data_IF_161665263032
#
_entry.id   IF_161665263032
#
_cell.length_a   1.000
_cell.length_b   1.000
_cell.length_c   1.000
_cell.angle_alpha   90.00
_cell.angle_beta   90.00
_cell.angle_gamma   90.00
#
_symmetry.space_group_name_H-M   'P 1'
#
loop_
_entity.id
_entity.type
_entity.pdbx_description
1 polymer ?
#
# COMPACT_ATOMS: atom_id res chain seq x y z
N UNK A 1 -18.78 -12.11 15.40
CA UNK A 1 -17.43 -11.27 14.49
C UNK A 1 -17.62 -10.47 13.26
N UNK A 2 -17.14 -9.30 13.27
CA UNK A 2 -17.09 -8.85 11.43
C UNK A 2 -16.61 -9.09 10.90
N UNK A 3 -16.91 -10.16 10.00
CA UNK A 3 -15.44 -10.80 8.70
C UNK A 3 -15.59 -9.12 8.10
N UNK A 4 -14.25 -8.45 8.43
CA UNK A 4 -13.46 -7.49 7.60
C UNK A 4 -12.84 -8.12 5.54
N UNK A 5 -14.09 -7.69 5.12
CA UNK A 5 -14.20 -8.46 3.88
C UNK A 5 -12.98 -7.83 3.11
N UNK A 6 -12.59 -6.69 3.56
CA UNK A 6 -11.69 -5.51 2.82
C UNK A 6 -10.31 -4.92 3.29
N UNK A 7 -8.92 -5.13 2.56
CA UNK A 7 -7.59 -4.86 2.62
C UNK A 7 -7.44 -3.37 2.32
N UNK A 8 -7.28 -2.43 3.01
CA UNK A 8 -6.04 -1.26 2.28
C UNK A 8 -4.59 -1.32 2.13
N UNK A 9 -4.24 -1.72 0.76
CA UNK A 9 -3.24 -2.38 0.59
C UNK A 9 -2.21 -0.95 -0.19
N UNK A 10 -1.33 -0.75 1.03
CA UNK A 10 -0.07 0.72 0.93
C UNK A 10 1.09 0.18 -0.27
N UNK A 11 1.14 0.47 -1.37
CA UNK A 11 2.15 -0.44 -2.23
C UNK A 11 3.10 1.21 -2.42
N UNK A 12 3.33 2.43 -1.98
CA UNK A 12 3.86 2.90 -2.98
C UNK A 12 4.57 4.07 -1.21
N UNK A 13 4.18 3.64 -0.12
CA UNK A 13 4.59 4.14 1.31
C UNK A 13 6.02 4.77 1.84
N UNK A 14 6.96 3.82 1.12
CA UNK A 14 8.23 3.93 1.58
C UNK A 14 9.01 5.25 1.25
N UNK A 15 10.11 5.50 1.95
CA UNK A 15 10.50 6.89 1.98
C UNK A 15 10.45 7.38 0.40
N UNK A 16 11.40 6.40 -0.51
CA UNK A 16 12.24 6.99 -1.36
C UNK A 16 10.87 7.29 -2.44
N UNK A 17 9.68 6.25 -1.98
CA UNK A 17 8.85 6.96 -3.22
C UNK A 17 7.96 8.49 -2.66
N UNK A 18 8.18 9.12 -1.95
CA UNK A 18 7.36 10.20 -1.28
C UNK A 18 7.98 10.90 -0.88
N UNK A 19 9.47 10.73 0.03
CA UNK A 19 10.37 12.32 -0.09
C UNK A 19 10.87 12.68 -1.29
N UNK A 20 11.08 13.85 -1.46
CA UNK A 20 11.32 14.59 -2.65
C UNK A 20 10.65 15.17 -3.67
N UNK A 21 9.43 14.10 -3.34
CA UNK A 21 8.06 14.21 -4.39
C UNK A 21 7.63 16.13 -4.14
N UNK A 22 7.40 16.80 -5.71
CA UNK A 22 6.40 17.59 -5.32
C UNK A 22 5.38 18.26 -4.75
N UNK A 23 4.71 16.97 -4.64
CA UNK A 23 3.40 17.21 -4.22
C UNK A 23 3.26 15.73 -2.56
N UNK A 24 4.67 15.41 -1.98
CA UNK A 24 4.58 15.01 -0.92
C UNK A 24 3.86 15.10 0.12
N UNK A 25 3.79 16.53 0.76
CA UNK A 25 2.49 17.22 1.75
C UNK A 25 1.56 16.72 1.49
N UNK A 26 1.36 17.18 -0.23
CA UNK A 26 -0.82 16.71 -0.89
C UNK A 26 -1.21 15.06 -0.70
N UNK A 27 -0.16 14.47 -1.21
CA UNK A 27 -0.50 12.88 -1.32
C UNK A 27 -0.35 12.32 0.05
N UNK A 28 0.29 13.09 1.12
CA UNK A 28 0.62 12.34 2.34
C UNK A 28 -0.70 12.52 3.40
N UNK A 29 -1.38 13.52 3.39
CA UNK A 29 -2.48 14.05 3.96
C UNK A 29 -3.62 13.43 3.07
N UNK A 30 -3.69 12.97 1.74
CA UNK A 30 -4.86 11.99 0.90
C UNK A 30 -5.33 11.01 1.59
N UNK A 31 -3.36 10.57 1.37
CA UNK A 31 -3.23 8.69 1.69
C UNK A 31 -3.37 8.20 3.23
N UNK A 32 -3.33 9.38 4.57
CA UNK A 32 -3.45 9.44 5.87
C UNK A 32 -4.90 9.33 5.77
N UNK A 33 -5.75 10.05 5.44
CA UNK A 33 -7.16 10.15 5.11
C UNK A 33 -7.82 8.83 4.95
N UNK A 34 -7.12 8.11 3.22
CA UNK A 34 -7.53 6.66 3.39
C UNK A 34 -7.43 5.50 4.67
N UNK A 35 -6.21 5.91 4.83
CA UNK A 35 -5.98 4.99 6.36
C UNK A 35 -6.70 4.82 7.34
N UNK A 36 -6.93 6.48 7.59
CA UNK A 36 -7.34 6.72 8.83
C UNK A 36 -9.20 6.27 8.38
N UNK A 37 -10.34 6.54 7.23
CA UNK A 37 -11.02 5.84 6.93
C UNK A 37 -10.95 4.42 6.94
N UNK A 38 -10.11 3.79 5.98
CA UNK A 38 -9.98 2.02 6.24
C UNK A 38 -9.99 2.13 7.80
N UNK A 39 -9.39 2.29 8.80
CA UNK A 39 -8.98 2.03 9.93
C UNK A 39 -10.46 2.55 11.17
N UNK A 40 -11.09 2.99 10.78
CA UNK A 40 -12.48 3.82 10.92
C UNK A 40 -13.49 2.38 10.46
N UNK A 41 -13.30 2.07 9.26
CA UNK A 41 -14.84 0.74 8.79
C UNK A 41 -14.25 -0.62 9.03
N UNK A 42 -12.69 -0.69 10.07
CA UNK A 42 -12.49 -1.72 10.87
C UNK A 42 -11.52 -2.72 9.49
N UNK A 43 -10.97 -2.12 8.33
CA UNK A 43 -10.01 -2.18 7.27
C UNK A 43 -8.71 -3.05 7.68
N UNK A 44 -8.21 -4.10 7.33
CA UNK A 44 -7.40 -4.59 7.74
C UNK A 44 -6.20 -3.86 6.87
N UNK A 45 -5.41 -3.10 7.34
CA UNK A 45 -4.04 -2.37 6.58
C UNK A 45 -3.01 -3.24 6.57
N UNK A 46 -2.83 -3.15 5.24
CA UNK A 46 -1.24 -3.94 4.61
C UNK A 46 -0.28 -2.71 4.19
N UNK A 47 0.87 -2.65 4.53
CA UNK A 47 2.01 -1.77 4.02
C UNK A 47 2.93 -3.55 3.16
N UNK A 48 3.39 -3.00 2.23
CA UNK A 48 3.89 -3.59 1.43
C UNK A 48 5.36 -2.39 1.53
N UNK A 49 6.26 -3.32 1.55
CA UNK A 49 7.77 -2.83 1.63
C UNK A 49 8.59 -3.89 0.44
N UNK A 50 9.24 -2.92 -0.55
CA UNK A 50 9.94 -3.58 -1.69
C UNK A 50 11.16 -3.50 -1.45
N UNK A 51 12.17 -4.28 -1.24
CA UNK A 51 13.54 -4.65 -0.96
C UNK A 51 13.93 -4.68 -2.79
N UNK A 52 15.23 -2.88 -2.29
CA UNK A 52 15.44 -2.57 -3.57
C UNK A 52 17.13 -2.88 -3.74
N UNK A 53 17.78 -2.97 -4.51
CA UNK A 53 19.11 -3.51 -4.77
C UNK A 53 19.74 -2.61 -4.24
N UNK A 54 20.94 -2.77 -4.04
CA UNK A 54 22.33 -1.68 -3.97
C UNK A 54 22.42 -0.52 -5.30
N UNK A 55 22.88 0.40 -4.24
CA UNK A 55 22.80 1.69 -4.72
C UNK A 55 21.49 2.33 -5.37
N UNK A 56 20.38 1.75 -5.30
CA UNK A 56 18.90 1.80 -5.84
C UNK A 56 18.33 3.24 -4.50
N UNK A 57 17.49 4.00 -5.16
CA UNK A 57 17.13 5.09 -3.46
C UNK A 57 16.22 4.42 -3.06
N UNK A 58 16.19 2.82 -2.84
CA UNK A 58 14.82 2.00 -2.07
C UNK A 58 15.90 1.11 -1.32
N UNK A 59 17.51 1.29 -1.67
CA UNK A 59 18.13 -0.20 -0.85
C UNK A 59 17.84 -0.33 0.24
N UNK A 60 17.45 -1.97 0.21
CA UNK A 60 17.25 -2.44 1.49
C UNK A 60 17.77 -2.02 2.80
N UNK A 61 17.82 -2.03 3.77
CA UNK A 61 18.15 -1.06 4.96
C UNK A 61 18.43 0.14 4.99
N UNK A 62 18.34 1.01 3.92
CA UNK A 62 18.29 1.97 3.55
C UNK A 62 17.75 3.03 4.35
N UNK A 63 18.37 4.58 4.76
CA UNK A 63 16.96 5.51 5.03
C UNK A 63 15.68 5.59 4.06
N UNK A 64 16.30 5.37 2.83
CA UNK A 64 15.07 5.36 1.31
C UNK A 64 13.97 4.24 1.37
N UNK A 65 14.51 3.27 2.31
CA UNK A 65 13.90 1.80 1.88
C UNK A 65 12.56 1.75 3.44
N UNK A 66 12.93 2.76 4.30
CA UNK A 66 12.16 2.16 5.46
C UNK A 66 10.56 3.20 5.07
N UNK A 67 9.44 2.60 5.54
CA UNK A 67 8.15 3.29 5.41
C UNK A 67 8.51 4.81 6.02
N UNK A 68 7.85 5.40 5.08
CA UNK A 68 7.42 7.02 5.27
C UNK A 68 6.78 7.57 6.57
N UNK A 69 7.54 8.35 7.25
CA UNK A 69 6.94 8.60 8.81
C UNK A 69 5.43 8.46 9.28
N UNK A 70 4.86 9.05 8.05
CA UNK A 70 3.11 9.29 7.95
C UNK A 70 2.48 8.05 8.03
N UNK A 71 3.38 6.86 7.49
CA UNK A 71 2.39 5.76 7.26
C UNK A 71 3.36 4.35 7.91
N UNK A 72 3.92 4.75 9.36
CA UNK A 72 4.31 3.45 9.89
C UNK A 72 3.25 2.34 10.67
N UNK A 73 3.40 1.62 10.10
CA UNK A 73 2.79 0.17 10.48
C UNK A 73 2.81 0.00 11.94
N UNK A 74 1.52 -0.01 12.57
CA UNK A 74 0.80 -0.12 13.95
C UNK A 74 0.83 -1.59 13.72
N UNK A 75 0.65 -1.99 15.17
CA UNK A 75 0.68 -3.54 15.80
C UNK A 75 -0.48 -4.19 15.33
N UNK A 76 -1.85 -4.06 14.98
CA UNK A 76 -2.72 -4.55 14.06
C UNK A 76 -2.78 -4.58 12.96
N UNK A 77 -1.45 -4.09 11.79
CA UNK A 77 -1.43 -3.23 10.54
C UNK A 77 -0.44 -5.13 9.84
N UNK A 78 -0.54 -5.49 8.83
CA UNK A 78 -0.21 -6.31 8.34
C UNK A 78 1.08 -6.13 7.42
N UNK A 79 2.74 -6.53 7.85
CA UNK A 79 3.43 -6.44 6.95
C UNK A 79 3.83 -7.00 6.32
N UNK A 80 4.06 -6.95 4.62
CA UNK A 80 4.95 -7.93 3.71
C UNK A 80 5.48 -7.47 3.21
N UNK A 81 6.87 -8.03 3.27
CA UNK A 81 8.11 -7.77 2.33
C UNK A 81 8.27 -8.22 0.58
N UNK A 82 8.58 -7.69 0.07
CA UNK A 82 8.64 -8.42 -1.38
C UNK A 82 9.68 -7.91 -2.29
N UNK A 83 10.02 -8.71 -3.24
CA UNK A 83 11.43 -8.47 -3.85
C UNK A 83 10.90 -7.92 -5.19
N UNK A 84 10.02 -8.78 -5.84
CA UNK A 84 9.84 -8.02 -7.51
C UNK A 84 8.38 -7.08 -7.49
N UNK A 85 8.00 -6.87 -8.52
CA UNK A 85 6.79 -5.57 -8.84
C UNK A 85 5.49 -6.07 -7.82
N UNK A 86 4.96 -7.56 -8.13
CA UNK A 86 4.10 -8.33 -7.80
C UNK A 86 4.07 -8.44 -6.06
N UNK A 87 3.17 -8.03 -5.30
CA UNK A 87 3.19 -8.32 -3.79
C UNK A 87 2.82 -9.14 -3.18
N UNK A 88 2.12 -10.33 -4.36
CA UNK A 88 1.62 -11.44 -4.27
C UNK A 88 3.01 -13.08 -4.69
N UNK A 89 4.07 -12.25 -5.48
CA UNK A 89 4.98 -13.13 -5.85
C UNK A 89 5.95 -13.88 -5.31
N UNK A 90 6.02 -14.89 -4.11
CA UNK A 90 7.21 -15.25 -3.41
C UNK A 90 6.94 -14.35 -2.20
N UNK A 91 5.70 -13.88 -1.54
CA UNK A 91 5.08 -13.78 -0.25
C UNK A 91 4.74 -14.37 0.06
N UNK A 92 3.88 -14.14 1.56
CA UNK A 92 2.96 -14.84 2.13
C UNK A 92 1.79 -14.02 2.12
N UNK A 93 1.34 -12.90 1.42
CA UNK A 93 0.64 -12.38 1.02
C UNK A 93 -0.90 -12.89 0.80
N UNK A 94 -0.74 -13.51 0.09
CA UNK A 94 -1.99 -14.68 -0.07
C UNK A 94 -2.84 -15.34 1.30
N UNK A 95 -1.82 -15.79 2.06
CA UNK A 95 -2.12 -16.74 3.00
C UNK A 95 -2.57 -15.82 3.94
N UNK A 96 -2.11 -14.89 4.54
CA UNK A 96 -2.57 -13.94 5.24
C UNK A 96 -3.93 -13.02 5.52
N UNK A 97 -3.71 -12.83 3.84
CA UNK A 97 -5.07 -12.37 3.23
C UNK A 97 -6.36 -13.41 3.82
N UNK A 98 -6.13 -14.20 3.31
CA UNK A 98 -6.97 -15.54 3.59
C UNK A 98 -7.32 -15.66 5.45
N UNK A 99 -6.45 -15.83 5.83
CA UNK A 99 -6.41 -16.28 7.24
C UNK A 99 -6.97 -14.57 7.88
N UNK A 100 -7.29 -13.64 7.22
CA UNK A 100 -8.37 -12.43 7.70
C UNK A 100 -9.67 -12.59 7.19
N UNK A 101 -9.82 -13.63 6.49
CA UNK A 101 -10.59 -13.50 5.58
C UNK A 101 -11.62 -12.34 4.95
N UNK A 102 -10.73 -11.74 4.19
CA UNK A 102 -10.36 -10.75 2.84
C UNK A 102 -10.50 -11.48 1.59
N UNK A 103 -11.77 -10.68 0.91
CA UNK A 103 -12.02 -10.95 -0.52
C UNK A 103 -11.73 -9.59 -1.49
N UNK A 104 -11.59 -8.05 -0.92
CA UNK A 104 -11.69 -7.10 -1.54
C UNK A 104 -10.40 -6.47 -1.20
N UNK A 105 -9.67 -6.07 -1.88
CA UNK A 105 -7.97 -5.01 -1.73
C UNK A 105 -8.76 -3.63 -2.39
N UNK A 106 -8.11 -2.76 -1.84
CA UNK A 106 -8.25 -1.23 -1.77
C UNK A 106 -6.88 -1.16 -2.23
N UNK A 107 -6.46 -0.95 -3.30
CA UNK A 107 -4.96 -0.92 -3.78
C UNK A 107 -4.04 0.90 -3.76
N UNK A 108 -3.61 1.33 -2.78
CA UNK A 108 -2.87 2.40 -2.83
C UNK A 108 -1.55 2.67 -3.26
N UNK A 109 -1.52 3.53 -4.33
CA UNK A 109 -0.16 3.52 -5.42
C UNK A 109 -0.04 4.64 -6.05
N UNK A 110 1.16 5.17 -5.94
CA UNK A 110 1.41 6.22 -6.59
C UNK A 110 1.62 6.18 -8.22
N UNK A 111 1.03 7.11 -8.80
CA UNK A 111 0.23 7.29 -10.33
C UNK A 111 1.84 6.82 -11.34
N UNK A 112 1.48 5.91 -11.99
CA UNK A 112 2.63 5.71 -12.52
C UNK A 112 3.94 4.10 -12.19
N UNK A 113 3.12 4.23 -11.01
CA UNK A 113 3.87 2.78 -9.91
C UNK A 113 3.49 1.25 -10.67
N UNK A 114 5.07 0.84 -11.59
CA UNK A 114 5.02 -0.59 -11.45
C UNK A 114 3.94 -1.93 -11.07
N UNK A 115 4.30 -1.57 -9.65
CA UNK A 115 3.68 -2.25 -8.85
C UNK A 115 2.31 -2.22 -8.71
N UNK A 116 1.70 -1.33 -9.14
CA UNK A 116 0.54 -1.36 -8.93
C UNK A 116 -0.34 -2.63 -10.14
N UNK A 117 -0.07 -2.36 -11.25
CA UNK A 117 -0.82 -3.44 -12.39
C UNK A 117 -0.21 -4.85 -11.86
N UNK A 118 0.93 -5.01 -12.17
CA UNK A 118 1.60 -6.54 -11.47
C UNK A 118 0.93 -7.10 -10.39
N UNK A 119 0.43 -5.80 -9.01
CA UNK A 119 -0.04 -6.80 -7.59
C UNK A 119 -1.73 -6.91 -8.36
N UNK A 120 -2.67 -5.57 -8.86
CA UNK A 120 -3.72 -5.99 -9.63
C UNK A 120 -3.48 -6.70 -9.89
N UNK A 121 -3.14 -7.29 -11.17
CA UNK A 121 -3.41 -8.76 -12.10
C UNK A 121 -3.60 -9.65 -11.32
N UNK A 122 -2.41 -10.27 -10.44
CA UNK A 122 -2.31 -11.08 -9.04
C UNK A 122 -3.61 -11.03 -8.72
N UNK A 123 -3.82 -10.22 -7.65
CA UNK A 123 -5.15 -10.08 -6.49
C UNK A 123 -6.40 -10.55 -7.67
N UNK A 124 -6.80 -9.91 -8.93
CA UNK A 124 -7.98 -10.59 -9.54
C UNK A 124 -7.84 -11.86 -9.83
N UNK A 125 -6.52 -12.15 -10.18
CA UNK A 125 -6.67 -13.65 -10.39
C UNK A 125 -6.83 -14.60 -9.62
N UNK A 126 -6.11 -14.40 -8.10
CA UNK A 126 -6.80 -15.08 -6.88
C UNK A 126 -7.90 -14.79 -6.91
N UNK A 127 -8.81 -13.83 -7.27
CA UNK A 127 -10.81 -13.87 -6.92
C UNK A 127 -10.54 -12.77 -6.08
N UNK A 128 -9.91 -12.01 -5.88
CA UNK A 128 -10.58 -10.61 -4.94
C UNK A 128 -10.95 -9.82 -5.89
N UNK A 129 -11.56 -9.33 -5.25
CA UNK A 129 -12.33 -7.99 -6.29
C UNK A 129 -11.41 -6.92 -5.59
N UNK A 130 -10.85 -6.27 -6.62
CA UNK A 130 -9.82 -4.88 -6.79
C UNK A 130 -10.13 -3.90 -6.65
N UNK A 131 -10.10 -2.76 -5.93
CA UNK A 131 -9.91 -1.35 -6.16
C UNK A 131 -9.15 -0.40 -5.91
N UNK A 132 -8.65 -0.04 -7.17
CA UNK A 132 -7.72 1.67 -7.09
C UNK A 132 -7.93 2.45 -6.87
N UNK A 133 -7.44 2.84 -5.57
CA UNK A 133 -7.55 4.10 -5.01
C UNK A 133 -6.33 5.34 -5.50
N UNK A 134 -7.51 6.61 -6.31
CA UNK A 134 -6.55 7.45 -6.98
C UNK A 134 -5.34 8.09 -6.10
N UNK A 135 -4.30 7.85 -5.87
CA UNK A 135 -3.24 8.60 -4.76
C UNK A 135 -3.16 10.29 -5.51
N UNK A 136 -4.48 10.96 -5.36
CA UNK A 136 -4.32 12.55 -5.62
C UNK A 136 -5.00 12.97 -4.86
N UNK A 137 -4.18 14.16 -4.07
CA UNK A 137 -5.01 15.21 -3.20
C UNK A 137 -6.11 15.38 -3.78
N UNK A 138 -7.42 15.02 -3.61
CA UNK A 138 -8.71 15.82 -3.85
C UNK A 138 -8.87 17.43 -4.20
N UNK A 139 -8.63 17.71 -5.38
CA UNK A 139 -8.56 19.01 -5.58
C UNK A 139 -10.05 19.86 -5.25
N UNK A 140 -10.07 20.26 -3.83
CA UNK A 140 -11.05 20.62 -3.48
C UNK A 140 -11.27 22.08 -4.45
N UNK A 141 -12.78 21.71 -4.85
CA UNK A 141 -13.19 22.71 -5.81
C UNK A 141 -12.94 24.06 -5.74
N UNK A 142 -13.42 24.67 -6.73
CA UNK A 142 -12.87 25.98 -6.11
C UNK A 142 -13.86 26.76 -5.13
N UNK A 143 -13.14 27.65 -3.94
CA UNK A 143 -13.94 28.23 -2.90
C UNK A 143 -14.78 29.71 -3.71
#
# INVERSE_FOLDING_TARGET
MTLTPVALVLLTAQRHHLEDHPAEQALSRAWQARVRSAREAGHLIVHVQWDGGEGTPGETFSRGWVHHPDFRPEANDLLIRARVPDAFAGTGLDAELHGHAVRELHLLALPGAEVLPATAGTARALGYTVQILEARPELSGPV
#
